data_IF_164710887764
#
_entry.id   IF_164710887764
#
_cell.length_a   1.000
_cell.length_b   1.000
_cell.length_c   1.000
_cell.angle_alpha   90.00
_cell.angle_beta   90.00
_cell.angle_gamma   90.00
#
_symmetry.space_group_name_H-M   'P 1'
#
loop_
_entity.id
_entity.type
_entity.pdbx_description
1 polymer ?
#
# COMPACT_ATOMS: atom_id res chain seq x y z
N UNK A 1 -20.42 12.70 36.87
CA UNK A 1 -18.77 13.50 36.77
C UNK A 1 -18.17 12.25 35.99
N UNK A 2 -18.39 11.31 36.01
CA UNK A 2 -17.19 9.93 35.95
C UNK A 2 -17.17 9.89 33.95
N UNK A 3 -18.15 10.29 33.22
CA UNK A 3 -18.24 10.39 31.85
C UNK A 3 -17.16 11.45 30.98
N UNK A 4 -17.13 12.74 31.76
CA UNK A 4 -16.34 13.91 31.59
C UNK A 4 -14.93 13.46 31.04
N UNK A 5 -14.57 12.70 32.56
CA UNK A 5 -13.19 12.51 32.21
C UNK A 5 -12.70 11.68 31.81
N UNK A 6 -13.46 10.97 30.72
CA UNK A 6 -13.04 9.48 30.16
C UNK A 6 -12.99 10.10 28.85
N UNK A 7 -13.86 11.11 28.35
CA UNK A 7 -13.81 11.82 27.18
C UNK A 7 -12.59 12.51 26.77
N UNK A 8 -12.07 13.12 28.12
CA UNK A 8 -10.84 14.39 27.78
C UNK A 8 -9.54 12.81 28.12
N UNK A 9 -9.32 11.65 28.38
CA UNK A 9 -8.41 11.34 28.30
C UNK A 9 -8.85 10.27 26.85
N UNK A 10 -9.46 10.15 26.32
CA UNK A 10 -9.71 9.72 24.76
C UNK A 10 -9.23 10.61 23.71
N UNK A 11 -9.71 11.97 24.13
CA UNK A 11 -9.17 13.20 22.96
C UNK A 11 -7.69 12.91 22.82
N UNK A 12 -6.90 13.20 24.74
CA UNK A 12 -5.80 13.34 24.27
C UNK A 12 -4.91 12.22 23.89
N UNK A 13 -5.54 11.17 24.00
CA UNK A 13 -4.56 10.07 23.26
C UNK A 13 -5.00 9.91 21.53
N UNK A 14 -6.13 9.91 21.35
CA UNK A 14 -6.65 10.15 20.05
C UNK A 14 -5.59 11.44 19.27
N UNK A 15 -5.33 12.50 19.74
CA UNK A 15 -4.29 13.61 19.62
C UNK A 15 -3.09 13.03 19.61
N UNK A 16 -2.95 12.39 20.84
CA UNK A 16 -1.23 12.26 20.82
C UNK A 16 -1.12 10.97 19.55
N UNK A 17 -1.67 10.11 19.10
CA UNK A 17 -1.90 8.91 17.84
C UNK A 17 -1.67 9.77 16.65
N UNK A 18 -2.68 10.71 16.51
CA UNK A 18 -2.86 11.30 15.16
C UNK A 18 -1.26 12.72 15.29
N UNK A 19 -0.83 13.17 16.40
CA UNK A 19 0.38 13.92 15.87
C UNK A 19 1.69 12.83 15.56
N UNK A 20 1.67 11.89 16.28
CA UNK A 20 2.77 10.56 16.37
C UNK A 20 2.63 10.05 14.68
N UNK A 21 1.45 9.54 14.31
CA UNK A 21 0.82 9.54 12.62
C UNK A 21 2.07 10.47 11.48
N UNK A 22 1.37 11.54 11.90
CA UNK A 22 1.68 12.76 11.00
C UNK A 22 2.76 12.97 11.15
N UNK A 23 3.69 13.16 12.08
CA UNK A 23 5.54 12.90 12.46
C UNK A 23 5.91 11.69 11.52
N UNK A 24 5.55 10.59 11.83
CA UNK A 24 5.87 9.69 11.25
C UNK A 24 5.86 9.30 9.52
N UNK A 25 4.39 10.08 9.27
CA UNK A 25 4.20 10.86 7.66
C UNK A 25 5.23 11.49 7.13
N UNK A 26 5.38 12.75 7.70
CA UNK A 26 6.43 13.54 7.43
C UNK A 26 8.31 13.07 7.59
N UNK A 27 8.53 12.33 8.30
CA UNK A 27 9.85 11.77 8.52
C UNK A 27 10.11 11.09 7.24
N UNK A 28 9.13 10.30 7.02
CA UNK A 28 9.43 9.36 5.60
C UNK A 28 8.94 9.82 4.43
N UNK A 29 8.32 11.33 4.37
CA UNK A 29 8.48 11.80 3.12
C UNK A 29 9.41 12.88 2.71
N UNK A 30 10.14 13.37 4.04
CA UNK A 30 11.59 13.80 4.11
C UNK A 30 12.39 12.95 3.91
N UNK A 31 12.80 11.97 4.21
CA UNK A 31 13.46 10.41 3.97
C UNK A 31 14.14 10.58 2.43
N UNK A 32 12.04 10.56 1.85
CA UNK A 32 12.26 10.83 0.53
C UNK A 32 12.83 11.64 -0.42
N UNK A 33 12.62 13.12 -0.02
CA UNK A 33 13.27 14.06 -0.20
C UNK A 33 14.53 13.92 -0.10
N UNK A 34 14.96 13.89 0.26
CA UNK A 34 16.85 13.48 0.92
C UNK A 34 17.38 12.50 0.23
N UNK A 35 16.67 11.40 -0.16
CA UNK A 35 16.96 10.21 -1.04
C UNK A 35 17.42 10.83 -2.43
N UNK A 36 15.82 11.73 -2.96
CA UNK A 36 16.34 12.24 -4.30
C UNK A 36 17.47 12.84 -4.32
N UNK A 37 17.97 14.22 -4.15
CA UNK A 37 19.28 14.67 -4.23
C UNK A 37 20.93 13.48 -4.16
N UNK A 38 20.64 12.55 -3.80
CA UNK A 38 21.63 11.29 -3.24
C UNK A 38 21.76 10.76 -4.65
N UNK A 39 20.44 10.19 -5.26
CA UNK A 39 20.45 9.50 -6.35
C UNK A 39 20.54 10.14 -7.32
N UNK A 40 20.20 12.20 -7.73
CA UNK A 40 20.80 12.44 -8.69
C UNK A 40 22.71 12.88 -8.33
N UNK A 41 23.12 12.22 -7.71
CA UNK A 41 24.97 12.91 -7.10
C UNK A 41 25.52 11.69 -7.86
N UNK A 42 24.83 10.19 -7.46
CA UNK A 42 25.49 8.69 -7.52
C UNK A 42 25.00 8.34 -9.23
N UNK A 43 24.02 8.16 -9.70
CA UNK A 43 23.62 7.98 -10.92
C UNK A 43 23.69 8.62 -12.44
N UNK A 44 24.41 8.32 -13.01
CA UNK A 44 23.99 9.08 -14.10
C UNK A 44 22.44 9.77 -14.74
N UNK A 45 22.26 10.46 -15.59
CA UNK A 45 20.98 11.50 -15.88
C UNK A 45 20.56 9.54 -16.59
N UNK A 46 21.16 8.74 -17.37
CA UNK A 46 20.21 7.42 -18.00
C UNK A 46 20.00 7.07 -17.25
N UNK A 47 20.55 6.53 -15.90
CA UNK A 47 20.15 5.15 -14.86
C UNK A 47 19.60 6.04 -14.40
N UNK A 48 19.00 7.16 -13.53
CA UNK A 48 18.35 7.83 -13.07
C UNK A 48 16.71 7.56 -13.49
N UNK A 49 17.08 8.04 -15.04
CA UNK A 49 15.94 7.80 -15.83
C UNK A 49 14.98 6.52 -15.97
N UNK A 50 15.85 5.28 -15.59
CA UNK A 50 15.49 3.91 -15.86
C UNK A 50 14.61 3.70 -14.34
N UNK A 51 15.44 3.89 -12.97
CA UNK A 51 15.40 3.77 -12.09
C UNK A 51 13.41 4.97 -12.56
N UNK A 52 13.29 5.92 -12.06
CA UNK A 52 12.07 6.73 -12.37
C UNK A 52 11.17 6.17 -13.36
N UNK A 53 11.14 5.38 -14.18
CA UNK A 53 10.69 4.81 -15.35
C UNK A 53 10.09 3.39 -14.59
N UNK A 54 11.13 2.66 -14.00
CA UNK A 54 10.68 1.07 -13.38
C UNK A 54 9.65 1.84 -12.03
N UNK A 55 9.71 2.66 -11.23
CA UNK A 55 9.08 2.72 -10.01
C UNK A 55 7.62 3.82 -10.97
N UNK A 56 7.56 3.77 -11.86
CA UNK A 56 6.27 4.18 -13.03
C UNK A 56 5.63 2.91 -13.12
N UNK A 57 6.38 2.32 -13.55
CA UNK A 57 5.85 0.91 -13.89
C UNK A 57 5.11 0.22 -12.85
N UNK A 58 6.03 0.30 -11.38
CA UNK A 58 5.82 -0.48 -10.25
C UNK A 58 4.57 0.05 -9.49
N UNK A 59 3.83 1.29 -9.95
CA UNK A 59 2.74 1.97 -9.71
C UNK A 59 1.69 1.63 -10.51
N UNK A 60 1.91 1.56 -11.84
CA UNK A 60 0.62 1.12 -12.79
C UNK A 60 0.63 -0.23 -12.54
N UNK A 61 1.75 -1.07 -12.78
CA UNK A 61 1.27 -2.84 -12.18
C UNK A 61 0.82 -3.09 -10.98
N UNK A 62 1.02 -2.50 -9.68
CA UNK A 62 0.14 -2.08 -9.01
C UNK A 62 -1.13 -1.74 -8.53
N UNK A 63 -1.56 -0.58 -9.23
CA UNK A 63 -2.96 -0.27 -9.13
C UNK A 63 -3.74 -1.24 -10.05
N UNK A 64 -3.41 -1.74 -11.22
CA UNK A 64 -3.72 -2.56 -12.15
C UNK A 64 -3.83 -4.16 -11.50
N UNK A 65 -3.59 -4.78 -11.19
CA UNK A 65 -3.31 -6.21 -10.73
C UNK A 65 -3.90 -6.08 -9.46
N UNK A 66 -3.76 -5.85 -8.40
CA UNK A 66 -4.22 -5.15 -6.93
C UNK A 66 -6.13 -4.99 -7.81
N UNK A 67 -6.49 -4.29 -8.75
CA UNK A 67 -7.71 -4.03 -8.98
C UNK A 67 -8.23 -2.94 -7.97
N UNK A 68 -7.16 -2.29 -6.91
CA UNK A 68 -7.31 -1.39 -5.54
C UNK A 68 -8.49 -2.07 -5.06
N UNK A 69 -8.96 -3.13 -4.57
CA UNK A 69 -9.88 -4.16 -3.96
C UNK A 69 -9.68 -3.92 -2.28
N UNK A 70 -8.17 -3.36 -1.92
CA UNK A 70 -7.77 -2.64 -0.37
C UNK A 70 -8.91 -1.34 -0.33
N UNK A 71 -9.52 -0.86 -1.14
CA UNK A 71 -10.80 0.46 -0.85
C UNK A 71 -11.52 0.05 -0.69
N UNK A 72 -12.13 -1.11 -0.61
CA UNK A 72 -13.05 -1.60 0.12
C UNK A 72 -13.36 -1.88 1.55
N UNK A 73 -12.05 -2.08 1.93
CA UNK A 73 -12.11 -2.34 3.54
C UNK A 73 -12.23 -1.17 3.95
N UNK A 74 -12.41 -0.03 3.78
CA UNK A 74 -12.33 1.09 4.64
C UNK A 74 -14.22 1.33 4.31
N UNK A 75 -15.23 0.84 3.57
CA UNK A 75 -16.27 1.13 3.37
C UNK A 75 -17.01 -0.36 4.12
N UNK A 76 -16.65 -1.05 4.04
CA UNK A 76 -17.08 -2.61 4.46
C UNK A 76 -17.82 -2.53 5.69
N UNK A 77 -16.70 -1.24 6.84
CA UNK A 77 -16.76 -1.87 8.40
C UNK A 77 -18.17 -0.93 9.09
N UNK A 78 -18.57 -0.35 7.38
CA UNK A 78 -20.06 0.24 8.12
C UNK A 78 -21.31 -0.89 7.66
N UNK A 79 -20.61 -1.49 6.66
CA UNK A 79 -22.09 -2.25 6.05
C UNK A 79 -21.99 -4.11 6.56
N UNK A 80 -20.64 -4.49 7.02
CA UNK A 80 -20.61 -5.62 7.88
C UNK A 80 -20.14 -5.54 8.77
N UNK A 81 -20.76 -5.00 9.65
CA UNK A 81 -20.16 -5.18 11.38
C UNK A 81 -20.26 -6.44 12.09
N UNK A 82 -21.17 -7.22 11.52
CA UNK A 82 -20.69 -8.60 12.07
C UNK A 82 -19.79 -9.56 11.83
N UNK A 83 -19.65 -9.24 10.37
CA UNK A 83 -18.46 -10.33 10.02
C UNK A 83 -17.34 -9.30 8.73
N UNK A 84 -16.55 -8.48 9.24
CA UNK A 84 -15.87 -7.83 9.24
C UNK A 84 -14.75 -8.41 8.87
N UNK A 85 -13.96 -8.95 9.73
CA UNK A 85 -12.96 -10.23 9.02
C UNK A 85 -12.81 -11.09 8.47
N UNK A 86 -14.06 -12.16 7.93
CA UNK A 86 -13.89 -12.57 6.99
C UNK A 86 -14.45 -11.80 5.82
N UNK A 87 -15.41 -10.55 5.81
CA UNK A 87 -15.15 -9.74 4.49
C UNK A 87 -13.96 -9.37 3.77
N UNK A 88 -12.70 -8.82 5.10
CA UNK A 88 -11.55 -8.62 4.42
C UNK A 88 -10.98 -9.63 4.31
N UNK A 89 -10.74 -10.70 4.66
CA UNK A 89 -9.98 -12.01 4.22
C UNK A 89 -10.61 -12.49 2.85
N UNK A 90 -12.00 -12.26 2.46
CA UNK A 90 -12.37 -12.96 1.04
C UNK A 90 -11.92 -11.64 0.27
N UNK A 91 -11.97 -10.48 0.48
CA UNK A 91 -11.41 -9.34 -0.82
C UNK A 91 -10.19 -9.53 -0.91
N UNK A 92 -9.19 -10.12 0.49
CA UNK A 92 -8.01 -10.01 0.47
C UNK A 92 -7.47 -11.24 -0.50
N UNK A 93 -8.17 -12.76 -0.33
CA UNK A 93 -8.01 -13.89 -1.02
C UNK A 93 -8.17 -13.52 -2.58
N UNK A 94 -9.57 -12.51 -3.24
CA UNK A 94 -9.73 -11.88 -4.37
C UNK A 94 -8.45 -11.73 -4.90
N UNK A 95 -8.05 -10.16 -4.11
CA UNK A 95 -6.63 -9.64 -4.62
C UNK A 95 -5.55 -10.42 -5.52
N UNK A 96 -5.28 -11.49 -4.15
CA UNK A 96 -4.33 -12.58 -5.04
C UNK A 96 -4.88 -13.39 -6.21
N UNK A 97 -5.73 -13.85 -6.33
CA UNK A 97 -6.14 -14.27 -7.27
C UNK A 97 -6.32 -13.36 -8.34
N UNK A 98 -6.59 -12.35 -8.16
CA UNK A 98 -6.12 -11.59 -9.49
C UNK A 98 -4.87 -11.20 -9.80
N UNK A 99 -3.59 -11.03 -8.94
CA UNK A 99 -2.48 -10.89 -9.01
C UNK A 99 -2.15 -12.13 -9.75
N UNK A 100 -2.53 -13.11 -9.58
CA UNK A 100 -1.77 -14.71 -9.70
C UNK A 100 -2.20 -14.52 -11.19
N UNK A 101 -3.87 -14.39 -11.49
CA UNK A 101 -4.21 -14.25 -12.73
C UNK A 101 -3.43 -13.45 -13.92
N UNK A 102 -2.93 -12.11 -13.60
CA UNK A 102 -2.14 -11.05 -14.49
C UNK A 102 -0.94 -11.04 -14.32
N UNK A 103 -0.58 -11.98 -13.08
CA UNK A 103 0.81 -12.76 -13.77
C UNK A 103 0.93 -13.62 -14.71
N UNK A 104 0.02 -14.55 -14.55
CA UNK A 104 0.13 -15.61 -15.57
C UNK A 104 -0.15 -15.13 -17.14
N UNK A 105 -1.04 -13.96 -16.98
CA UNK A 105 -0.72 -13.05 -18.33
C UNK A 105 0.40 -12.97 -18.68
N UNK A 106 0.57 -12.06 -17.71
CA UNK A 106 2.23 -11.61 -18.21
C UNK A 106 3.34 -11.99 -18.30
N UNK A 107 3.02 -13.86 -17.93
CA UNK A 107 3.93 -14.86 -18.18
C UNK A 107 3.88 -15.25 -19.56
N UNK A 108 2.47 -15.02 -19.94
CA UNK A 108 2.43 -15.73 -21.62
C UNK A 108 2.78 -15.32 -22.21
N UNK A 109 3.22 -13.39 -22.32
CA UNK A 109 3.57 -12.27 -22.99
C UNK A 109 4.16 -11.92 -22.54
N UNK A 110 5.61 -12.76 -21.83
CA UNK A 110 6.71 -11.85 -21.09
C UNK A 110 7.81 -10.96 -22.45
N UNK A 111 7.80 -11.42 -23.25
CA UNK A 111 8.74 -11.44 -24.16
C UNK A 111 7.84 -9.70 -25.02
N UNK A 112 7.06 -9.58 -24.95
CA UNK A 112 6.19 -8.09 -25.04
C UNK A 112 5.99 -7.33 -24.16
N UNK A 113 5.87 -7.73 -23.00
CA UNK A 113 5.76 -6.93 -21.77
C UNK A 113 7.18 -6.12 -21.49
N UNK A 114 8.16 -6.92 -21.63
CA UNK A 114 9.78 -7.03 -20.76
C UNK A 114 10.01 -5.75 -22.32
N UNK A 115 9.69 -5.96 -23.51
CA UNK A 115 10.10 -4.69 -24.90
C UNK A 115 9.86 -3.78 -24.31
N UNK A 116 8.20 -3.26 -24.65
CA UNK A 116 7.48 -2.66 -24.31
C UNK A 116 7.71 -1.69 -22.56
N UNK A 117 7.81 -2.40 -22.01
CA UNK A 117 7.97 -1.85 -20.05
C UNK A 117 9.66 -1.03 -20.70
N UNK A 118 10.51 -1.65 -21.46
CA UNK A 118 12.24 -1.61 -21.43
C UNK A 118 12.53 -2.62 -20.08
N UNK A 119 12.01 -3.74 -20.01
CA UNK A 119 12.50 -4.55 -18.22
C UNK A 119 13.50 -5.42 -18.60
N UNK A 120 14.76 -5.37 -17.95
CA UNK A 120 14.91 -7.07 -17.79
C UNK A 120 14.68 -8.28 -16.91
N UNK A 121 14.96 -9.29 -17.11
CA UNK A 121 14.25 -10.36 -15.57
C UNK A 121 14.34 -9.89 -14.76
N UNK A 122 15.05 -9.85 -14.12
CA UNK A 122 15.09 -8.92 -13.23
C UNK A 122 14.72 -8.52 -12.31
N UNK A 123 14.27 -7.21 -13.00
CA UNK A 123 13.05 -5.95 -12.92
C UNK A 123 11.78 -6.35 -13.15
N UNK A 124 11.81 -7.52 -14.15
CA UNK A 124 10.02 -8.56 -14.32
C UNK A 124 9.79 -8.99 -12.92
N UNK A 125 10.38 -10.07 -12.74
CA UNK A 125 9.94 -10.61 -11.39
C UNK A 125 10.08 -9.81 -10.09
N UNK A 126 11.06 -9.15 -9.89
CA UNK A 126 11.09 -8.01 -8.69
C UNK A 126 9.51 -6.94 -8.59
N UNK A 127 9.10 -6.76 -9.71
CA UNK A 127 7.56 -6.09 -9.37
C UNK A 127 6.67 -6.82 -9.35
N UNK A 128 6.40 -8.22 -9.79
CA UNK A 128 5.77 -8.85 -9.15
C UNK A 128 5.79 -9.10 -7.36
N UNK A 129 6.80 -9.27 -7.29
CA UNK A 129 7.17 -9.55 -5.29
C UNK A 129 6.71 -8.76 -5.47
N UNK A 130 7.15 -7.19 -5.86
CA UNK A 130 6.78 -5.91 -5.11
C UNK A 130 4.85 -5.52 -4.99
N UNK A 131 4.94 -6.32 -5.75
CA UNK A 131 2.71 -5.84 -6.38
C UNK A 131 2.42 -6.91 -4.98
N UNK A 132 2.79 -8.45 -5.05
CA UNK A 132 2.42 -9.29 -3.81
C UNK A 132 2.57 -8.34 -2.65
N UNK A 133 3.96 -8.27 -2.38
CA UNK A 133 3.93 -7.87 -0.66
C UNK A 133 3.42 -6.47 -0.35
N UNK A 134 3.67 -5.26 -1.47
CA UNK A 134 2.81 -4.36 -0.82
C UNK A 134 1.07 -4.32 -1.31
N UNK A 135 0.48 -5.29 -1.66
CA UNK A 135 -1.00 -5.31 -1.57
C UNK A 135 -1.13 -5.70 -0.25
N UNK A 136 -0.32 -6.89 0.12
CA UNK A 136 -0.33 -7.32 1.60
C UNK A 136 -0.37 -6.57 2.72
N UNK A 137 0.75 -5.60 2.39
CA UNK A 137 1.02 -4.75 3.42
C UNK A 137 -0.38 -3.54 3.57
N UNK A 138 -0.63 -2.93 2.28
CA UNK A 138 -1.88 -2.45 2.58
C UNK A 138 -2.96 -2.92 3.16
N UNK A 139 -3.07 -4.38 2.94
CA UNK A 139 -4.53 -4.64 4.00
C UNK A 139 -4.26 -4.86 5.07
N UNK A 140 -3.11 -4.82 5.56
CA UNK A 140 -2.48 -5.16 7.43
C UNK A 140 -2.53 -3.69 7.60
N UNK A 141 -2.35 -2.74 6.92
CA UNK A 141 -2.21 -1.09 7.61
C UNK A 141 -3.78 -0.91 7.72
N UNK A 142 -4.85 -1.07 6.48
CA UNK A 142 -6.32 -0.68 6.78
C UNK A 142 -6.98 -1.48 7.59
N UNK A 143 -6.78 -2.72 8.14
CA UNK A 143 -7.35 -3.47 9.33
C UNK A 143 -7.03 -2.94 10.55
N UNK A 144 -5.66 -2.62 10.47
CA UNK A 144 -5.43 -2.14 11.88
C UNK A 144 -5.49 -0.87 12.17
N UNK A 145 -5.89 0.40 11.21
CA UNK A 145 -6.34 1.70 11.17
C UNK A 145 -7.79 1.70 11.27
N UNK A 146 -8.77 0.44 11.18
CA UNK A 146 -10.39 0.04 11.48
C UNK A 146 -10.41 -0.50 12.79
N UNK A 147 -9.88 -0.92 13.11
CA UNK A 147 -9.25 -1.77 14.57
C UNK A 147 -9.24 -0.88 15.97
N UNK A 148 -8.02 0.22 14.51
CA UNK A 148 -7.62 1.01 16.14
C UNK A 148 -8.64 2.06 16.28
N UNK A 149 -9.35 2.61 15.56
CA UNK A 149 -10.34 3.64 14.84
C UNK A 149 -11.98 3.08 15.98
N UNK A 150 -11.74 2.08 15.95
CA UNK A 150 -13.25 1.13 16.51
C UNK A 150 -13.28 1.18 17.99
N UNK A 151 -11.74 0.54 18.43
CA UNK A 151 -11.37 0.95 20.10
C UNK A 151 -11.70 1.69 20.81
N UNK A 152 -11.21 3.56 19.92
CA UNK A 152 -11.77 4.61 20.33
C UNK A 152 -13.32 4.63 20.22
N UNK A 153 -13.76 4.40 19.87
CA UNK A 153 -15.28 4.71 19.30
C UNK A 153 -16.24 4.14 20.39
N UNK A 154 -15.71 2.87 21.38
CA UNK A 154 -16.45 2.05 22.23
C UNK A 154 -15.85 2.58 23.43
#
# INVERSE_FOLDING_TARGET
MAGKNKDASLNKRAFTSGFFFILAQLFARGLTFAVTPVYSRLLTKAQYGVVRTYESWLLIAYTIMSLCLWRSVDVAKKDFEDDYNGYVSSVHTLSYIAIAFFFGLCMIFKTQVQDFCQMDDLMFYTCFLYVFTYTSMLYVQRRDKQVLKYKFST
#
